data_IF_400464018094
#
_entry.id   IF_400464018094
#
_cell.length_a   1.000
_cell.length_b   1.000
_cell.length_c   1.000
_cell.angle_alpha   90.00
_cell.angle_beta   90.00
_cell.angle_gamma   90.00
#
_symmetry.space_group_name_H-M   'P 1'
#
loop_
_entity.id
_entity.type
_entity.pdbx_description
1 polymer ?
#
# COMPACT_ATOMS: atom_id res chain seq x y z
N UNK A 1 -22.02 -13.32 16.06
CA UNK A 1 -22.13 -14.91 16.57
C UNK A 1 -22.49 -15.80 15.07
N UNK A 2 -23.78 -15.54 14.36
CA UNK A 2 -23.91 -15.82 13.42
C UNK A 2 -23.12 -16.35 12.51
N UNK A 3 -22.00 -15.94 11.80
CA UNK A 3 -20.64 -16.24 11.17
C UNK A 3 -20.05 -17.48 11.74
N UNK A 4 -19.83 -17.48 13.07
CA UNK A 4 -19.04 -18.65 13.85
C UNK A 4 -19.75 -19.47 13.68
N UNK A 5 -21.34 -19.31 13.89
CA UNK A 5 -22.71 -21.06 14.04
C UNK A 5 -22.31 -21.17 12.48
N UNK A 6 -22.69 -20.21 11.22
CA UNK A 6 -22.43 -20.87 9.92
C UNK A 6 -21.52 -21.56 9.70
N UNK A 7 -19.96 -20.97 10.15
CA UNK A 7 -18.67 -21.78 9.63
C UNK A 7 -18.87 -23.18 10.23
N UNK A 8 -19.08 -23.29 11.85
CA UNK A 8 -19.10 -23.96 12.19
C UNK A 8 -20.26 -25.63 11.44
N UNK A 9 -21.27 -25.31 11.11
CA UNK A 9 -22.51 -25.89 10.51
C UNK A 9 -21.78 -26.43 9.11
N UNK A 10 -20.89 -25.40 8.27
CA UNK A 10 -20.23 -25.49 6.83
C UNK A 10 -19.02 -26.67 7.17
N UNK A 11 -18.11 -26.42 8.25
CA UNK A 11 -16.84 -27.06 8.62
C UNK A 11 -16.87 -27.86 10.34
N UNK A 12 -17.41 -29.02 10.11
CA UNK A 12 -18.03 -29.43 11.54
C UNK A 12 -16.32 -29.70 12.20
N UNK A 13 -15.55 -30.39 11.66
CA UNK A 13 -14.53 -30.86 11.78
C UNK A 13 -13.24 -29.97 11.56
N UNK A 14 -13.21 -28.88 11.35
CA UNK A 14 -12.14 -27.45 10.98
C UNK A 14 -12.03 -27.08 12.62
N UNK A 15 -10.92 -26.55 12.22
CA UNK A 15 -10.75 -25.92 13.98
C UNK A 15 -11.48 -24.00 13.38
N UNK A 16 -12.27 -23.57 14.21
CA UNK A 16 -12.73 -22.82 13.94
C UNK A 16 -12.19 -21.73 14.72
N UNK A 17 -11.19 -20.46 14.12
CA UNK A 17 -10.50 -19.23 15.14
C UNK A 17 -11.36 -18.30 15.42
N UNK A 18 -12.08 -17.44 16.30
CA UNK A 18 -12.48 -16.15 15.85
C UNK A 18 -11.72 -15.20 16.67
N UNK A 19 -11.65 -14.37 16.17
CA UNK A 19 -11.03 -13.00 16.25
C UNK A 19 -11.75 -11.83 16.69
N UNK A 20 -11.66 -12.81 18.20
CA UNK A 20 -12.79 -11.43 18.66
C UNK A 20 -12.38 -9.95 18.97
N UNK A 21 -10.75 -10.08 19.06
CA UNK A 21 -9.85 -8.94 19.74
C UNK A 21 -10.62 -8.48 21.43
N UNK A 22 -11.06 -8.97 21.81
CA UNK A 22 -10.93 -8.53 23.51
C UNK A 22 -10.79 -7.71 23.74
N UNK A 23 -11.39 -6.78 24.26
CA UNK A 23 -10.29 -5.93 24.93
C UNK A 23 -11.25 -6.13 26.56
N UNK A 24 -12.18 -5.82 26.74
CA UNK A 24 -12.99 -6.13 28.09
C UNK A 24 -13.88 -6.78 28.20
N UNK A 25 -14.52 -7.53 29.28
CA UNK A 25 -15.38 -8.06 29.32
C UNK A 25 -15.08 -10.12 29.04
N UNK A 26 -13.73 -10.47 29.34
CA UNK A 26 -13.75 -11.43 28.59
C UNK A 26 -14.01 -12.73 29.34
N UNK A 27 -14.29 -13.00 30.19
CA UNK A 27 -15.24 -14.21 30.15
C UNK A 27 -16.80 -13.96 29.33
N UNK A 28 -17.09 -13.15 28.65
CA UNK A 28 -18.61 -13.00 28.35
C UNK A 28 -18.30 -13.05 26.57
N UNK A 29 -17.37 -12.70 26.49
CA UNK A 29 -17.06 -12.62 24.70
C UNK A 29 -16.53 -14.07 24.26
N UNK A 30 -15.30 -14.97 25.26
CA UNK A 30 -15.20 -16.49 25.38
C UNK A 30 -16.30 -16.75 25.35
N UNK A 31 -17.11 -16.91 26.38
CA UNK A 31 -18.87 -18.09 26.32
C UNK A 31 -19.25 -17.16 25.06
N UNK A 32 -19.60 -16.36 24.73
CA UNK A 32 -20.38 -16.42 23.43
C UNK A 32 -19.85 -16.95 22.16
N UNK A 33 -18.41 -17.02 22.07
CA UNK A 33 -17.80 -17.28 20.96
C UNK A 33 -17.59 -19.07 21.12
N UNK A 34 -17.61 -19.56 21.94
CA UNK A 34 -17.20 -21.01 22.63
C UNK A 34 -18.74 -21.57 22.33
N UNK A 35 -19.92 -21.22 22.62
CA UNK A 35 -21.06 -21.48 22.60
C UNK A 35 -21.82 -21.59 20.67
N UNK A 36 -20.94 -20.67 20.22
CA UNK A 36 -21.33 -20.54 18.82
C UNK A 36 -20.55 -21.27 17.87
N UNK A 37 -19.27 -22.41 18.75
CA UNK A 37 -19.07 -23.37 18.21
C UNK A 37 -17.41 -23.12 17.69
N UNK A 38 -16.50 -21.58 18.24
CA UNK A 38 -15.11 -21.30 18.25
C UNK A 38 -14.25 -22.40 18.51
N UNK A 39 -12.88 -22.92 18.24
CA UNK A 39 -12.10 -23.74 19.46
C UNK A 39 -11.27 -22.82 19.47
N UNK A 40 -10.58 -21.70 19.47
CA UNK A 40 -9.54 -20.71 19.73
C UNK A 40 -10.55 -19.43 19.15
N UNK A 41 -10.41 -18.58 20.69
CA UNK A 41 -11.40 -17.25 20.55
C UNK A 41 -9.93 -16.78 20.77
N UNK A 42 -9.79 -15.17 19.95
CA UNK A 42 -8.81 -14.58 20.34
C UNK A 42 -8.45 -12.73 21.00
N UNK A 43 -8.00 -12.68 21.63
CA UNK A 43 -8.12 -11.63 22.86
C UNK A 43 -7.19 -10.94 22.47
N UNK A 44 -7.01 -9.17 23.08
CA UNK A 44 -6.00 -8.31 23.03
C UNK A 44 -4.82 -8.76 24.07
N UNK A 45 -3.93 -8.61 23.51
CA UNK A 45 -2.60 -8.84 24.58
C UNK A 45 -2.46 -7.50 25.41
N UNK A 46 -3.24 -6.56 25.08
CA UNK A 46 -2.73 -4.97 25.57
C UNK A 46 -4.07 -4.84 26.59
N UNK A 47 -5.01 -5.77 26.40
CA UNK A 47 -6.37 -5.87 27.48
C UNK A 47 -5.25 -5.67 28.98
N UNK A 48 -6.40 -5.29 30.24
CA UNK A 48 -5.52 -5.35 31.64
C UNK A 48 -5.92 -7.09 31.89
N UNK A 49 -4.84 -7.37 32.72
CA UNK A 49 -4.58 -8.90 33.33
C UNK A 49 -5.66 -9.63 33.56
N UNK A 50 -6.63 -8.87 34.51
CA UNK A 50 -7.88 -9.47 35.03
C UNK A 50 -8.76 -9.54 33.63
N UNK A 51 -8.77 -9.02 32.76
CA UNK A 51 -9.46 -9.20 31.38
C UNK A 51 -8.85 -10.61 30.57
N UNK A 52 -7.93 -10.72 30.90
CA UNK A 52 -7.20 -11.75 30.68
C UNK A 52 -7.64 -13.14 31.52
N UNK A 53 -7.35 -12.96 32.43
CA UNK A 53 -7.58 -14.56 33.66
C UNK A 53 -9.12 -14.36 33.41
N UNK A 54 -10.00 -13.39 33.60
CA UNK A 54 -11.16 -13.63 33.15
C UNK A 54 -11.70 -15.25 31.92
N UNK A 55 -10.65 -14.24 30.77
CA UNK A 55 -11.11 -15.08 29.31
C UNK A 55 -10.68 -16.45 29.68
N UNK A 56 -9.19 -16.66 30.09
CA UNK A 56 -8.87 -17.96 30.18
C UNK A 56 -10.09 -18.95 31.39
N UNK A 57 -9.84 -18.24 32.56
CA UNK A 57 -10.93 -19.27 33.30
C UNK A 57 -12.34 -19.73 32.57
N UNK A 58 -13.17 -18.40 30.98
CA UNK A 58 -14.21 -18.46 30.05
C UNK A 58 -13.67 -20.00 29.39
N UNK A 59 -12.39 -19.77 28.84
CA UNK A 59 -11.96 -20.76 28.07
C UNK A 59 -11.76 -22.31 28.46
N UNK A 60 -11.34 -22.40 29.56
CA UNK A 60 -10.85 -23.54 30.30
C UNK A 60 -12.55 -24.03 30.69
N UNK A 61 -13.41 -23.27 30.70
CA UNK A 61 -14.93 -23.66 31.65
C UNK A 61 -15.60 -24.57 30.35
N UNK A 62 -15.63 -23.94 29.27
CA UNK A 62 -16.27 -24.15 27.66
C UNK A 62 -15.05 -24.81 26.67
N UNK A 63 -13.87 -25.48 27.53
CA UNK A 63 -12.90 -26.50 26.56
C UNK A 63 -12.30 -25.86 25.22
N UNK A 64 -12.17 -24.67 25.48
CA UNK A 64 -11.47 -23.81 23.99
C UNK A 64 -10.55 -23.39 24.40
N UNK A 65 -9.53 -23.04 23.39
CA UNK A 65 -8.09 -22.05 23.80
C UNK A 65 -8.40 -20.69 23.07
N UNK A 66 -7.25 -19.90 24.43
CA UNK A 66 -7.08 -18.65 24.21
C UNK A 66 -6.27 -18.29 23.20
N UNK A 67 -6.13 -17.53 22.37
CA UNK A 67 -4.88 -16.48 21.94
C UNK A 67 -4.64 -15.29 21.84
N UNK A 68 -3.54 -14.72 22.27
CA UNK A 68 -3.66 -13.19 22.79
C UNK A 68 -2.66 -12.63 21.59
N UNK A 69 -3.51 -11.49 21.07
CA UNK A 69 -2.91 -10.56 19.93
C UNK A 69 -2.03 -9.69 19.94
N UNK A 70 -1.01 -9.61 20.17
CA UNK A 70 -0.08 -8.35 20.92
C UNK A 70 -0.04 -7.29 19.36
N UNK A 71 -0.93 -7.05 18.50
CA UNK A 71 -1.18 -5.59 17.29
C UNK A 71 -1.00 -4.72 18.71
N UNK A 72 -0.26 -3.66 18.27
CA UNK A 72 -0.40 -2.18 18.53
C UNK A 72 0.12 -2.81 20.81
N UNK A 73 0.56 -3.70 20.74
CA UNK A 73 1.51 -3.74 21.74
C UNK A 73 2.76 -3.04 21.76
N UNK A 74 2.80 -2.16 23.18
CA UNK A 74 3.77 -1.12 23.31
C UNK A 74 5.26 -1.77 23.00
N UNK A 75 5.60 -2.78 23.73
CA UNK A 75 6.52 -3.95 23.79
C UNK A 75 6.11 -5.28 23.54
N UNK A 76 5.63 -5.48 22.08
CA UNK A 76 5.38 -7.10 21.95
C UNK A 76 6.59 -8.02 22.51
N UNK A 77 7.67 -8.17 22.38
CA UNK A 77 8.40 -8.89 23.12
C UNK A 77 8.56 -9.38 24.63
N UNK A 78 7.91 -7.95 25.44
CA UNK A 78 8.13 -8.55 26.85
C UNK A 78 7.00 -9.11 27.22
N UNK A 79 5.83 -8.00 26.28
CA UNK A 79 4.41 -8.50 26.84
C UNK A 79 3.75 -10.33 26.21
N UNK A 80 4.79 -10.44 25.07
CA UNK A 80 4.74 -12.08 25.05
C UNK A 80 4.87 -12.80 26.02
N UNK A 81 6.21 -12.79 26.86
CA UNK A 81 6.60 -13.29 27.99
C UNK A 81 5.45 -13.14 28.79
N UNK A 82 4.90 -12.18 29.35
CA UNK A 82 3.91 -12.08 30.16
C UNK A 82 2.93 -13.00 30.24
N UNK A 83 2.81 -13.05 28.79
CA UNK A 83 1.80 -13.49 28.60
C UNK A 83 1.77 -15.26 28.71
N UNK A 84 2.92 -15.74 27.99
CA UNK A 84 3.07 -16.84 28.58
C UNK A 84 3.44 -17.13 29.88
N UNK A 85 3.54 -16.49 30.94
CA UNK A 85 3.38 -16.55 32.30
C UNK A 85 1.86 -16.31 32.47
N UNK A 86 1.18 -15.67 32.27
CA UNK A 86 -0.71 -15.90 32.34
C UNK A 86 -0.91 -17.38 31.77
N UNK A 87 -0.36 -18.18 31.07
CA UNK A 87 -0.88 -19.12 30.47
C UNK A 87 -2.08 -19.32 29.12
N UNK A 88 -1.53 -18.44 28.60
CA UNK A 88 -2.36 -18.37 27.55
C UNK A 88 -1.89 -19.31 26.62
N UNK A 89 -2.54 -19.92 25.79
CA UNK A 89 -2.41 -21.60 24.57
C UNK A 89 -1.53 -20.69 23.54
N UNK A 90 -1.97 -19.91 22.97
CA UNK A 90 -0.73 -18.86 21.85
C UNK A 90 -0.99 -17.77 21.96
N UNK A 91 0.52 -16.71 21.51
CA UNK A 91 0.68 -15.67 21.02
C UNK A 91 0.57 -15.35 20.06
N UNK A 92 -0.45 -14.69 19.17
CA UNK A 92 -0.38 -13.95 18.19
C UNK A 92 0.72 -13.12 17.88
N UNK A 93 1.69 -13.15 16.88
CA UNK A 93 2.50 -11.82 16.56
C UNK A 93 2.01 -11.25 15.39
N UNK A 94 1.16 -9.92 15.51
CA UNK A 94 0.84 -9.16 14.77
C UNK A 94 1.10 -7.73 14.33
N UNK A 95 1.90 -7.56 13.49
CA UNK A 95 1.83 -6.24 12.80
C UNK A 95 0.81 -5.50 12.18
N UNK A 96 0.48 -4.49 12.38
CA UNK A 96 -0.89 -3.65 11.68
C UNK A 96 -0.42 -2.99 10.63
N UNK A 97 -1.18 -2.69 9.44
CA UNK A 97 -0.70 -2.14 8.20
C UNK A 97 0.29 -0.83 8.76
N UNK A 98 -0.56 -0.22 9.74
CA UNK A 98 0.01 1.17 10.16
C UNK A 98 1.50 0.89 10.24
N UNK A 99 2.09 0.09 11.44
CA UNK A 99 2.80 -0.64 11.81
C UNK A 99 4.60 -1.13 10.62
N UNK A 100 3.61 -2.09 9.59
CA UNK A 100 4.28 -2.28 9.13
C UNK A 100 4.56 -1.50 7.74
N UNK A 101 4.26 0.07 7.62
CA UNK A 101 4.62 1.32 6.88
C UNK A 101 5.17 2.44 7.79
N UNK A 102 5.79 1.91 9.31
CA UNK A 102 6.83 2.33 9.69
C UNK A 102 7.82 1.63 9.40
N UNK A 103 7.88 0.15 8.84
CA UNK A 103 8.95 -0.58 8.59
C UNK A 103 9.75 -1.79 9.51
N UNK A 104 8.22 -2.00 10.19
CA UNK A 104 8.00 -2.87 11.09
C UNK A 104 7.78 -4.69 10.55
N UNK A 105 8.74 -5.45 10.36
CA UNK A 105 8.30 -6.71 9.82
C UNK A 105 7.64 -7.50 10.57
N UNK A 106 6.83 -8.45 10.46
CA UNK A 106 6.16 -9.26 11.06
C UNK A 106 7.25 -10.92 11.52
N UNK A 107 8.43 -10.59 10.25
CA UNK A 107 8.40 -11.90 10.13
C UNK A 107 9.73 -12.03 11.31
N UNK A 108 10.87 -10.50 11.37
CA UNK A 108 11.31 -10.56 12.14
C UNK A 108 11.24 -10.44 13.99
N UNK A 109 9.93 -9.84 14.00
CA UNK A 109 9.76 -9.79 15.35
C UNK A 109 8.90 -10.96 15.69
N UNK A 110 8.27 -11.78 14.80
CA UNK A 110 8.08 -13.52 15.55
C UNK A 110 9.70 -14.14 15.85
N UNK A 111 10.72 -14.24 14.95
CA UNK A 111 11.69 -14.65 15.30
C UNK A 111 12.58 -14.40 16.59
N UNK A 112 12.04 -12.59 17.14
CA UNK A 112 12.91 -12.37 18.21
C UNK A 112 11.79 -12.60 19.08
N UNK A 113 10.60 -12.66 19.24
CA UNK A 113 9.39 -13.79 20.00
C UNK A 113 10.30 -15.05 20.36
N UNK A 114 10.10 -15.75 19.12
CA UNK A 114 10.02 -17.24 19.26
C UNK A 114 11.66 -17.63 19.93
N UNK A 115 12.19 -16.75 20.22
CA UNK A 115 13.87 -17.16 21.41
C UNK A 115 13.31 -16.67 22.67
N UNK A 116 12.02 -16.09 23.08
CA UNK A 116 12.00 -15.83 24.17
C UNK A 116 10.99 -16.43 24.72
N UNK A 117 9.89 -17.45 24.14
CA UNK A 117 9.19 -17.92 24.65
C UNK A 117 8.91 -19.42 24.20
N UNK A 118 8.41 -20.45 24.85
CA UNK A 118 7.49 -21.53 24.32
C UNK A 118 6.32 -21.83 24.19
N UNK A 119 5.34 -20.69 24.60
CA UNK A 119 4.15 -20.95 23.81
C UNK A 119 3.83 -20.82 22.71
N UNK A 120 2.82 -21.38 21.66
CA UNK A 120 2.44 -21.47 20.76
C UNK A 120 2.36 -20.04 19.63
N UNK A 121 2.92 -20.27 18.72
CA UNK A 121 3.17 -18.93 18.18
C UNK A 121 2.14 -19.03 17.10
N UNK A 122 1.14 -17.97 16.80
CA UNK A 122 0.92 -17.46 15.71
C UNK A 122 1.58 -15.75 14.59
N UNK A 123 1.00 -15.82 13.42
CA UNK A 123 1.51 -14.71 13.04
C UNK A 123 0.41 -14.14 11.91
N UNK A 124 0.54 -12.85 12.06
CA UNK A 124 -0.90 -12.22 10.94
C UNK A 124 -0.23 -10.72 10.68
N UNK A 125 -1.00 -10.33 9.59
CA UNK A 125 -0.74 -9.21 9.51
C UNK A 125 0.11 -9.24 7.55
N UNK A 126 -0.61 -8.89 6.73
CA UNK A 126 -0.08 -8.77 5.53
C UNK A 126 0.07 -9.53 4.65
N UNK A 127 0.36 -11.39 5.49
CA UNK A 127 0.75 -12.33 4.83
C UNK A 127 0.53 -12.94 3.32
N UNK A 128 1.60 -13.00 2.47
CA UNK A 128 1.48 -13.92 1.45
C UNK A 128 2.15 -15.46 1.00
N UNK A 129 2.06 -15.82 0.11
CA UNK A 129 2.52 -16.88 0.25
C UNK A 129 4.03 -17.67 0.60
N UNK A 130 4.77 -16.35 0.22
CA UNK A 130 6.46 -16.81 0.26
C UNK A 130 6.89 -16.52 1.95
N UNK A 131 5.66 -15.23 2.31
CA UNK A 131 6.01 -14.82 4.01
C UNK A 131 5.20 -15.65 4.90
N UNK A 132 3.64 -16.23 4.42
CA UNK A 132 3.79 -17.52 5.03
C UNK A 132 4.60 -18.67 4.64
N UNK A 133 5.37 -18.84 4.39
CA UNK A 133 6.16 -20.13 4.60
C UNK A 133 7.58 -19.34 5.62
N UNK A 134 8.05 -18.87 5.27
CA UNK A 134 9.11 -17.76 6.38
C UNK A 134 8.68 -17.73 7.79
N UNK A 135 7.48 -17.72 7.88
CA UNK A 135 6.79 -17.79 9.14
C UNK A 135 6.57 -18.89 10.01
N UNK A 136 6.58 -20.03 9.06
CA UNK A 136 6.88 -21.37 9.78
C UNK A 136 7.88 -21.53 9.79
N UNK A 137 8.92 -21.31 8.83
CA UNK A 137 10.49 -21.40 9.55
C UNK A 137 10.64 -21.06 10.31
N UNK A 138 9.93 -19.66 11.01
CA UNK A 138 10.12 -18.51 12.21
C UNK A 138 9.83 -19.70 13.70
N UNK A 139 8.93 -20.59 13.26
CA UNK A 139 8.21 -21.11 14.03
C UNK A 139 7.02 -21.00 14.63
N UNK A 140 6.09 -20.17 13.58
CA UNK A 140 4.81 -19.74 13.41
C UNK A 140 4.35 -20.95 13.34
N UNK A 141 3.25 -21.78 14.23
CA UNK A 141 2.57 -22.64 14.23
C UNK A 141 0.99 -22.58 13.37
N UNK A 142 0.54 -21.42 13.66
CA UNK A 142 -0.30 -20.97 12.90
C UNK A 142 -0.01 -19.77 12.20
N UNK A 143 -0.61 -19.52 11.20
CA UNK A 143 -0.52 -18.73 9.93
C UNK A 143 -1.83 -18.30 9.43
N UNK A 144 -1.98 -16.46 9.76
CA UNK A 144 -3.56 -16.07 9.89
C UNK A 144 -3.36 -14.99 8.33
N UNK A 145 -4.20 -15.75 7.15
CA UNK A 145 -4.23 -15.07 5.97
C UNK A 145 -5.08 -14.20 5.66
N UNK A 146 -5.44 -13.15 5.50
CA UNK A 146 -7.00 -11.96 5.19
C UNK A 146 -6.93 -11.26 3.48
N UNK A 147 -6.57 -10.40 3.61
CA UNK A 147 -6.39 -9.89 2.22
C UNK A 147 -5.69 -10.31 1.17
N UNK A 148 -4.74 -10.47 1.24
CA UNK A 148 -4.11 -11.75 -0.02
C UNK A 148 -4.92 -12.82 -0.14
N UNK A 149 -5.72 -13.16 0.45
CA UNK A 149 -6.97 -13.97 -0.08
C UNK A 149 -8.21 -13.42 -0.54
N UNK A 150 -8.92 -12.55 0.05
CA UNK A 150 -10.22 -11.95 0.00
C UNK A 150 -9.77 -10.96 -0.94
N UNK A 151 -9.23 -10.19 -0.97
CA UNK A 151 -8.60 -9.54 -2.27
C UNK A 151 -8.46 -10.12 -3.37
N UNK A 152 -8.14 -11.32 -3.67
CA UNK A 152 -7.58 -11.98 -4.66
C UNK A 152 -8.83 -11.92 -5.84
N UNK A 153 -8.74 -12.11 -7.08
CA UNK A 153 -9.56 -12.05 -8.06
C UNK A 153 -9.75 -13.55 -8.23
N UNK A 154 -8.98 -14.52 -8.09
CA UNK A 154 -9.02 -16.22 -7.81
C UNK A 154 -8.65 -16.54 -6.48
N UNK A 155 -9.90 -15.97 -5.16
CA UNK A 155 -9.86 -16.49 -4.07
C UNK A 155 -9.11 -18.05 -3.56
N UNK A 156 -9.64 -19.18 -4.77
CA UNK A 156 -9.22 -20.62 -4.20
C UNK A 156 -7.42 -20.78 -4.64
N UNK A 157 -7.70 -20.33 -5.48
CA UNK A 157 -5.83 -20.57 -5.82
C UNK A 157 -4.99 -19.37 -4.97
N UNK A 158 -5.81 -18.30 -4.75
CA UNK A 158 -4.57 -17.47 -3.72
C UNK A 158 -4.99 -18.35 -2.39
N UNK A 159 -5.81 -18.94 -1.91
CA UNK A 159 -5.70 -20.01 -0.60
C UNK A 159 -4.77 -21.41 -1.00
N UNK A 160 -5.25 -21.92 -2.18
CA UNK A 160 -4.31 -23.08 -2.12
C UNK A 160 -2.75 -22.99 -2.34
N UNK A 161 -2.25 -21.89 -2.60
CA UNK A 161 -0.99 -21.41 -2.87
C UNK A 161 0.01 -20.87 -1.46
N UNK A 162 -0.64 -20.43 -0.85
CA UNK A 162 -0.89 -20.35 0.62
C UNK A 162 -0.71 -21.31 1.14
N UNK A 163 -1.74 -21.95 1.28
CA UNK A 163 -1.68 -24.03 2.02
C UNK A 163 -0.66 -24.41 1.43
N UNK A 164 -0.07 -24.19 0.52
CA UNK A 164 1.47 -25.40 -0.12
C UNK A 164 2.37 -25.01 0.38
N UNK A 165 2.74 -23.21 0.44
CA UNK A 165 3.51 -23.10 1.19
C UNK A 165 3.42 -22.87 2.78
N UNK A 166 2.94 -22.97 3.33
CA UNK A 166 2.82 -23.24 4.72
C UNK A 166 2.88 -25.01 4.65
N UNK A 167 2.25 -26.09 4.23
CA UNK A 167 2.52 -27.30 4.16
C UNK A 167 4.36 -27.66 3.29
N UNK A 168 4.79 -26.62 2.54
CA UNK A 168 5.84 -27.18 1.95
C UNK A 168 6.35 -25.81 2.18
N UNK A 169 7.80 -25.75 3.37
CA UNK A 169 7.71 -24.23 3.36
C UNK A 169 9.31 -24.04 2.99
N UNK A 170 10.00 -25.69 2.37
CA UNK A 170 11.46 -25.50 2.30
C UNK A 170 11.33 -25.67 0.65
N UNK A 171 10.66 -25.70 -0.36
CA UNK A 171 9.62 -25.74 -1.83
C UNK A 171 10.06 -24.60 -2.22
N UNK A 172 9.90 -23.05 -1.50
CA UNK A 172 9.61 -22.08 -1.69
C UNK A 172 10.67 -21.37 -1.92
N UNK A 173 11.36 -20.85 -3.08
CA UNK A 173 12.57 -20.33 -3.56
C UNK A 173 12.26 -18.61 -2.58
N UNK A 174 13.15 -18.37 -1.45
CA UNK A 174 12.87 -17.52 -0.92
C UNK A 174 13.45 -16.37 -2.03
N UNK A 175 12.86 -15.64 -2.94
CA UNK A 175 12.91 -14.25 -3.57
C UNK A 175 13.22 -12.91 -1.92
N UNK A 176 14.27 -12.26 -2.29
CA UNK A 176 14.46 -11.25 -1.61
C UNK A 176 13.20 -9.99 -1.38
N UNK A 177 12.47 -10.08 -0.66
CA UNK A 177 10.99 -8.74 -0.81
C UNK A 177 11.37 -7.48 -0.99
N UNK A 178 11.26 -7.12 -1.98
CA UNK A 178 10.98 -5.77 -2.87
C UNK A 178 11.39 -4.83 -1.53
N UNK A 179 11.77 -3.73 -1.50
CA UNK A 179 11.77 -2.66 -0.85
C UNK A 179 9.85 -2.55 -1.25
N UNK A 180 9.67 -1.52 0.25
CA UNK A 180 8.17 -1.15 0.25
C UNK A 180 8.18 0.24 -1.16
N UNK A 181 9.13 1.03 -1.09
CA UNK A 181 9.35 1.91 -2.61
C UNK A 181 9.20 0.84 -4.02
N UNK A 182 9.42 -0.10 -3.86
CA UNK A 182 9.28 -0.84 -5.26
C UNK A 182 7.71 -1.28 -5.02
N UNK A 183 6.94 -1.89 -4.09
CA UNK A 183 6.02 -2.46 -4.19
C UNK A 183 5.06 -1.06 -4.38
N UNK A 184 5.16 -0.26 -3.45
CA UNK A 184 4.72 1.29 -4.59
C UNK A 184 4.25 1.45 -5.56
N UNK A 185 5.43 1.40 -6.20
CA UNK A 185 5.85 1.58 -7.41
C UNK A 185 4.80 0.85 -8.55
N UNK A 186 5.18 -0.84 -8.41
CA UNK A 186 4.32 -1.60 -8.46
C UNK A 186 2.60 -1.42 -8.62
N UNK A 187 2.60 -1.14 -7.46
CA UNK A 187 0.90 -0.56 -7.45
C UNK A 187 0.34 0.47 -8.32
N UNK A 188 1.41 1.18 -8.35
CA UNK A 188 0.85 3.11 -8.93
C UNK A 188 0.79 2.46 -10.13
N UNK A 189 1.88 1.41 -10.80
CA UNK A 189 1.80 1.23 -12.41
C UNK A 189 0.65 0.57 -12.98
N UNK A 190 -0.27 0.04 -11.97
CA UNK A 190 -1.45 -1.18 -12.67
C UNK A 190 -2.72 0.30 -12.33
N UNK A 191 -2.65 1.02 -11.93
CA UNK A 191 -4.16 2.43 -11.54
C UNK A 191 -3.77 3.47 -12.01
N UNK A 192 -4.54 3.97 -12.08
CA UNK A 192 -5.04 5.11 -13.34
C UNK A 192 -5.04 6.20 -12.38
N UNK A 193 -4.04 7.89 -12.66
CA UNK A 193 -4.55 8.84 -12.08
C UNK A 193 -5.63 9.30 -11.56
N UNK A 194 -6.79 8.74 -12.33
CA UNK A 194 -7.94 9.00 -12.42
C UNK A 194 -8.66 8.23 -10.68
N UNK A 195 -8.27 6.64 -10.47
CA UNK A 195 -8.30 5.92 -9.04
C UNK A 195 -7.09 6.49 -8.03
N UNK A 196 -6.37 7.12 -8.19
CA UNK A 196 -5.59 7.97 -7.12
C UNK A 196 -6.15 8.77 -6.52
N UNK A 197 -6.72 9.93 -7.71
CA UNK A 197 -7.25 11.00 -7.30
C UNK A 197 -8.98 10.48 -6.84
N UNK A 198 -9.30 9.82 -6.50
CA UNK A 198 -10.37 9.50 -6.46
C UNK A 198 -10.12 8.73 -4.70
N UNK A 199 -9.16 8.28 -4.46
CA UNK A 199 -8.88 7.55 -3.81
C UNK A 199 -8.45 8.08 -2.33
N UNK A 200 -7.39 9.45 -3.03
CA UNK A 200 -7.37 10.96 -2.38
C UNK A 200 -8.71 11.55 -2.35
N UNK A 201 -9.73 11.51 -2.38
CA UNK A 201 -11.00 12.29 -2.75
C UNK A 201 -10.90 13.42 -3.24
N UNK A 202 -10.28 12.99 -4.71
CA UNK A 202 -10.31 14.01 -5.42
C UNK A 202 -9.56 15.34 -5.37
N UNK A 203 -8.35 14.62 -4.64
CA UNK A 203 -7.17 15.90 -4.53
C UNK A 203 -5.95 15.21 -5.20
N UNK A 204 -4.54 15.88 -5.16
CA UNK A 204 -3.08 15.93 -5.78
C UNK A 204 -3.28 15.61 -7.17
N UNK A 205 -4.18 16.02 -8.14
CA UNK A 205 -4.46 15.99 -9.42
C UNK A 205 -3.79 17.89 -9.65
N UNK A 206 -2.71 17.88 -10.60
CA UNK A 206 -2.16 19.36 -10.99
C UNK A 206 -3.08 19.72 -12.00
N UNK A 207 -3.38 20.85 -12.50
CA UNK A 207 -3.85 21.52 -13.16
C UNK A 207 -3.29 22.45 -14.21
N UNK A 208 -3.74 22.18 -15.40
CA UNK A 208 -2.95 22.98 -16.67
C UNK A 208 -2.01 22.35 -17.04
N UNK A 209 -1.56 21.06 -16.36
CA UNK A 209 -0.69 19.89 -16.88
C UNK A 209 -0.94 19.14 -17.90
N UNK A 210 -0.39 18.75 -18.95
CA UNK A 210 -1.01 18.11 -20.11
C UNK A 210 0.18 17.30 -20.17
N UNK A 211 -0.13 16.00 -20.85
CA UNK A 211 0.85 14.98 -21.75
C UNK A 211 1.42 15.83 -23.11
N UNK A 212 2.49 16.24 -23.45
CA UNK A 212 3.34 16.07 -24.32
C UNK A 212 3.80 15.25 -25.24
N UNK A 213 4.42 13.73 -24.10
CA UNK A 213 4.82 13.11 -24.56
C UNK A 213 4.04 12.03 -23.19
N UNK A 214 3.16 11.36 -23.85
CA UNK A 214 1.86 10.26 -23.14
C UNK A 214 2.98 9.16 -22.34
N UNK A 215 1.44 8.07 -21.77
CA UNK A 215 2.59 7.67 -21.40
C UNK A 215 2.66 6.98 -20.04
N UNK A 216 2.87 5.90 -19.25
CA UNK A 216 2.65 5.73 -18.11
C UNK A 216 3.70 6.12 -16.99
N UNK A 217 4.24 7.12 -16.42
CA UNK A 217 5.06 7.73 -15.76
C UNK A 217 4.66 7.34 -13.93
N UNK A 218 5.58 6.28 -13.64
CA UNK A 218 5.72 6.41 -12.00
C UNK A 218 7.28 6.34 -11.45
N UNK A 219 7.38 7.69 -10.54
CA UNK A 219 8.29 7.92 -9.45
C UNK A 219 8.54 8.73 -8.12
N UNK A 220 9.91 9.05 -7.45
CA UNK A 220 9.57 10.17 -6.76
C UNK A 220 10.11 11.42 -7.64
N UNK A 221 9.79 12.58 -6.80
CA UNK A 221 9.73 13.50 -6.98
C UNK A 221 11.32 14.22 -6.85
N UNK A 222 12.18 14.42 -7.62
CA UNK A 222 13.45 15.47 -7.68
C UNK A 222 12.48 16.82 -8.20
N UNK A 223 12.88 17.93 -6.95
CA UNK A 223 11.72 18.83 -7.59
C UNK A 223 13.03 20.00 -7.80
N UNK A 224 12.36 21.28 -8.72
CA UNK A 224 13.13 22.08 -9.33
C UNK A 224 12.52 22.87 -9.13
N UNK A 225 12.38 24.64 -8.35
CA UNK A 225 12.32 25.91 -8.46
C UNK A 225 13.02 26.61 -9.58
N UNK A 226 12.98 26.96 -10.70
CA UNK A 226 13.82 27.49 -11.34
C UNK A 226 12.91 29.22 -11.86
N UNK A 227 13.94 30.37 -12.66
CA UNK A 227 13.57 31.46 -12.68
C UNK A 227 13.30 31.44 -13.99
N UNK A 228 12.25 32.21 -14.72
CA UNK A 228 12.08 32.91 -16.12
C UNK A 228 13.02 32.06 -17.07
N UNK A 229 12.65 30.93 -17.88
CA UNK A 229 13.42 30.36 -18.70
C UNK A 229 14.91 29.91 -18.51
N UNK A 230 15.37 29.68 -17.07
CA UNK A 230 16.72 29.40 -16.69
C UNK A 230 16.60 27.98 -16.35
N UNK A 231 16.92 27.00 -17.48
CA UNK A 231 17.71 25.92 -17.63
C UNK A 231 18.62 25.17 -16.97
N UNK A 232 19.61 25.92 -15.99
CA UNK A 232 20.48 25.30 -15.79
C UNK A 232 20.45 24.05 -14.41
N UNK A 233 19.45 24.59 -13.60
CA UNK A 233 18.91 24.19 -12.87
C UNK A 233 18.01 22.58 -13.17
N UNK A 234 16.61 23.19 -13.87
CA UNK A 234 16.23 21.65 -14.68
C UNK A 234 17.72 20.95 -15.01
N UNK A 235 18.44 21.06 -15.46
CA UNK A 235 19.40 20.11 -16.00
C UNK A 235 20.26 19.47 -15.49
N UNK A 236 20.86 20.63 -14.37
CA UNK A 236 21.20 19.63 -12.92
C UNK A 236 20.76 18.60 -12.50
N UNK A 237 18.74 19.45 -11.90
CA UNK A 237 18.69 18.31 -11.72
C UNK A 237 18.87 16.40 -12.23
N UNK A 238 19.04 16.40 -13.40
CA UNK A 238 19.46 15.19 -14.33
C UNK A 238 20.52 14.33 -13.37
N UNK A 239 21.62 14.97 -13.19
CA UNK A 239 22.64 14.78 -12.28
C UNK A 239 22.53 14.21 -11.05
N UNK A 240 21.63 14.72 -10.00
CA UNK A 240 20.81 14.27 -9.08
C UNK A 240 19.85 13.44 -8.92
N UNK A 241 19.36 12.85 -9.68
CA UNK A 241 18.13 11.98 -10.22
C UNK A 241 18.48 11.05 -9.97
N UNK A 242 17.97 9.70 -9.59
CA UNK A 242 18.41 8.57 -9.87
C UNK A 242 17.26 7.53 -10.99
N UNK A 243 17.78 6.58 -10.75
CA UNK A 243 16.78 6.07 -11.84
C UNK A 243 15.58 5.74 -11.47
N UNK A 244 14.43 6.15 -12.21
CA UNK A 244 13.31 5.51 -11.83
C UNK A 244 12.77 6.99 -11.50
N UNK A 245 13.16 7.97 -11.14
CA UNK A 245 12.89 8.88 -10.76
C UNK A 245 12.08 10.17 -11.72
N UNK A 246 11.25 11.31 -11.15
CA UNK A 246 10.43 12.12 -11.97
C UNK A 246 11.01 13.21 -11.80
N UNK A 247 11.77 14.24 -12.43
CA UNK A 247 11.55 15.30 -12.30
C UNK A 247 10.72 16.28 -12.54
N UNK A 248 10.64 17.14 -11.35
CA UNK A 248 9.27 18.06 -11.69
C UNK A 248 9.89 19.82 -10.97
N UNK A 249 9.35 20.19 -12.03
CA UNK A 249 9.89 21.42 -12.70
C UNK A 249 8.64 22.37 -12.46
N UNK A 250 8.77 23.89 -11.61
CA UNK A 250 8.29 24.97 -12.12
C UNK A 250 9.17 26.14 -12.26
N UNK A 251 8.77 26.58 -13.22
CA UNK A 251 9.58 27.69 -13.87
C UNK A 251 9.32 29.00 -14.14
N UNK A 252 8.21 29.55 -13.42
CA UNK A 252 7.81 30.86 -13.33
C UNK A 252 7.40 31.29 -14.71
N UNK A 253 7.37 31.11 -15.62
CA UNK A 253 7.42 31.40 -17.00
C UNK A 253 7.03 30.42 -18.00
N UNK A 254 5.59 30.51 -18.90
CA UNK A 254 5.29 29.86 -19.65
C UNK A 254 5.30 30.59 -21.42
N UNK A 255 6.17 31.58 -21.27
CA UNK A 255 6.43 31.85 -22.66
C UNK A 255 7.97 31.68 -23.03
N UNK A 256 9.12 31.12 -22.20
CA UNK A 256 9.72 30.55 -22.39
C UNK A 256 10.78 29.30 -21.55
N UNK A 257 11.05 28.91 -23.03
CA UNK A 257 11.30 27.08 -22.27
C UNK A 257 12.39 27.07 -21.22
N UNK A 258 12.65 25.97 -20.38
CA UNK A 258 13.50 25.57 -19.41
C UNK A 258 13.86 23.90 -19.94
N UNK A 259 13.48 23.90 -20.64
CA UNK A 259 13.60 22.37 -21.18
C UNK A 259 13.31 21.69 -22.71
N UNK A 260 14.05 21.35 -23.37
CA UNK A 260 14.25 20.47 -24.84
C UNK A 260 14.77 19.25 -25.07
N UNK A 261 15.26 19.03 -26.48
CA UNK A 261 15.72 17.69 -26.90
C UNK A 261 17.05 17.05 -25.99
N UNK A 262 17.77 18.24 -25.74
CA UNK A 262 19.01 17.52 -25.63
C UNK A 262 18.86 17.00 -23.61
N UNK A 263 18.37 17.58 -23.15
CA UNK A 263 17.46 17.85 -21.48
C UNK A 263 17.06 16.28 -21.89
N UNK A 264 16.07 15.94 -22.28
CA UNK A 264 15.32 14.75 -22.70
C UNK A 264 16.49 13.81 -23.08
N UNK A 265 17.24 13.67 -23.86
CA UNK A 265 17.77 12.45 -24.21
C UNK A 265 19.10 12.33 -22.63
N UNK A 266 19.39 13.32 -22.02
CA UNK A 266 20.01 13.48 -21.00
C UNK A 266 19.32 12.45 -19.92
N UNK A 267 17.98 12.98 -19.81
CA UNK A 267 17.03 12.33 -18.71
C UNK A 267 16.76 10.74 -19.06
N UNK A 268 17.03 10.28 -20.43
CA UNK A 268 16.62 9.09 -20.84
C UNK A 268 17.79 8.48 -21.01
N UNK A 269 19.27 9.08 -20.99
CA UNK A 269 20.23 8.13 -20.52
C UNK A 269 20.36 8.02 -18.96
N UNK A 270 19.97 8.49 -18.06
CA UNK A 270 19.64 8.63 -16.72
C UNK A 270 18.99 7.84 -15.84
N UNK A 271 18.01 7.00 -16.91
CA UNK A 271 16.84 6.35 -16.72
C UNK A 271 15.73 6.77 -15.42
N UNK A 272 15.50 7.99 -15.52
CA UNK A 272 14.44 9.18 -15.64
C UNK A 272 13.10 8.28 -15.96
N UNK A 273 12.52 8.66 -14.99
CA UNK A 273 11.01 8.06 -15.27
C UNK A 273 10.05 9.17 -16.26
N UNK A 274 10.36 10.26 -16.17
CA UNK A 274 9.29 11.25 -16.74
C UNK A 274 9.76 12.64 -16.18
N UNK A 275 9.23 13.55 -16.77
CA UNK A 275 9.54 14.86 -16.54
C UNK A 275 7.68 15.66 -16.58
N UNK A 276 7.52 16.43 -15.26
CA UNK A 276 6.77 17.83 -15.37
C UNK A 276 6.88 18.79 -15.35
N UNK A 277 6.23 19.83 -15.91
CA UNK A 277 6.79 20.66 -15.92
C UNK A 277 5.86 22.12 -16.46
N UNK A 278 5.70 22.93 -14.82
CA UNK A 278 4.72 24.24 -14.65
C UNK A 278 5.47 25.19 -15.63
N UNK A 279 5.85 24.88 -16.79
CA UNK A 279 6.66 25.80 -17.76
C UNK A 279 6.49 25.68 -19.63
N UNK A 280 7.55 25.71 -19.94
CA UNK A 280 7.39 25.79 -21.22
C UNK A 280 8.46 24.58 -21.63
N UNK A 281 8.43 23.97 -22.57
CA UNK A 281 9.08 22.96 -23.39
C UNK A 281 9.55 23.11 -24.95
N UNK A 282 10.54 23.03 -25.73
CA UNK A 282 11.01 23.70 -26.87
C UNK A 282 11.18 22.41 -27.48
N UNK A 283 11.58 22.39 -28.95
CA UNK A 283 12.37 20.78 -29.49
C UNK A 283 11.44 20.04 -29.39
N UNK A 284 9.70 19.78 -29.78
CA UNK A 284 8.69 19.30 -29.77
C UNK A 284 9.06 17.94 -30.50
N UNK A 285 9.46 18.28 -31.55
CA UNK A 285 9.57 17.18 -32.50
C UNK A 285 10.79 16.15 -32.28
N UNK A 286 11.80 16.55 -31.79
CA UNK A 286 13.00 16.14 -31.21
C UNK A 286 12.66 14.98 -29.78
N UNK A 287 11.94 15.65 -28.86
CA UNK A 287 11.26 15.29 -27.93
C UNK A 287 10.04 14.37 -28.46
N UNK A 288 9.20 14.14 -29.26
CA UNK A 288 8.35 13.38 -29.38
C UNK A 288 8.92 11.94 -29.82
N UNK A 289 10.16 12.22 -30.64
CA UNK A 289 10.88 11.03 -30.74
C UNK A 289 11.73 9.99 -29.81
N UNK A 290 12.22 10.86 -29.13
CA UNK A 290 12.72 10.42 -27.96
C UNK A 290 11.98 9.56 -27.10
N UNK A 291 10.39 9.98 -26.93
CA UNK A 291 9.09 9.02 -26.25
C UNK A 291 9.39 9.18 -24.70
N UNK A 292 10.38 9.76 -24.07
CA UNK A 292 10.39 10.19 -23.03
C UNK A 292 8.80 10.71 -22.30
N UNK A 293 7.92 10.39 -21.20
CA UNK A 293 6.76 10.71 -20.65
C UNK A 293 6.84 12.13 -20.47
N UNK A 294 6.52 12.96 -20.65
CA UNK A 294 6.75 14.70 -20.47
C UNK A 294 5.36 14.91 -20.24
N UNK A 295 5.25 15.87 -19.36
CA UNK A 295 4.00 16.67 -19.16
C UNK A 295 4.52 18.04 -19.02
N UNK A 296 3.63 19.14 -19.52
CA UNK A 296 3.51 20.65 -19.37
C UNK A 296 2.53 21.29 -19.46
N UNK A 297 2.74 22.27 -19.30
CA UNK A 297 2.15 23.74 -19.15
C UNK A 297 1.74 23.98 -20.49
N UNK A 298 2.79 24.20 -21.51
CA UNK A 298 2.59 25.03 -22.61
C UNK A 298 4.20 24.08 -23.64
N UNK A 299 3.85 24.65 -24.72
CA UNK A 299 5.02 24.60 -25.63
C UNK A 299 5.33 25.96 -26.40
N UNK A 300 6.88 25.99 -26.60
CA UNK A 300 7.75 27.55 -27.03
C UNK A 300 8.34 27.48 -28.16
N UNK A 301 9.23 28.19 -29.34
CA UNK A 301 10.40 27.70 -29.46
C UNK A 301 11.55 28.69 -28.72
N UNK A 302 11.05 29.65 -27.97
CA UNK A 302 12.21 30.80 -27.60
C UNK A 302 12.21 29.63 -26.06
N UNK A 303 14.43 29.92 -26.02
CA UNK A 303 14.49 29.14 -24.57
C UNK A 303 14.89 30.17 -24.16
N UNK A 304 15.60 30.39 -22.88
CA UNK A 304 16.18 31.25 -22.06
C UNK A 304 17.72 30.87 -21.88
N UNK A 305 18.12 31.12 -20.49
CA UNK A 305 19.75 31.48 -20.45
C UNK A 305 19.99 30.61 -19.69
N UNK A 306 21.26 30.08 -19.35
CA UNK A 306 21.61 28.84 -18.32
C UNK A 306 22.00 30.07 -16.71
N UNK A 307 21.57 30.02 -16.03
CA UNK A 307 21.87 31.48 -15.39
C UNK A 307 22.34 30.68 -14.00
N UNK A 308 21.88 29.69 -13.66
CA UNK A 308 21.88 29.25 -12.63
C UNK A 308 21.28 29.31 -10.64
N UNK A 309 20.02 30.17 -11.32
CA UNK A 309 19.06 30.28 -10.58
C UNK A 309 18.24 29.71 -10.12
N UNK A 310 18.16 29.21 -9.03
CA UNK A 310 16.86 28.44 -8.54
C UNK A 310 17.27 27.55 -7.20
N UNK A 311 16.65 26.37 -7.18
CA UNK A 311 16.99 25.69 -6.11
C UNK A 311 16.38 24.24 -6.66
N UNK A 312 16.86 23.08 -6.34
CA UNK A 312 16.98 21.64 -6.37
C UNK A 312 16.19 21.12 -5.12
N UNK A 313 15.42 20.01 -4.78
CA UNK A 313 15.20 19.41 -3.72
C UNK A 313 14.45 20.06 -2.59
N UNK A 314 13.82 21.66 -2.78
CA UNK A 314 13.00 22.39 -2.02
C UNK A 314 11.19 21.90 -2.23
N UNK A 315 10.90 22.44 -1.01
CA UNK A 315 9.43 22.37 -1.41
C UNK A 315 8.64 23.75 -2.53
N UNK A 316 8.45 22.68 -3.29
CA UNK A 316 7.62 23.89 -4.62
C UNK A 316 5.99 23.14 -4.60
N UNK A 317 5.77 24.62 -5.44
CA UNK A 317 4.00 24.64 -5.98
C UNK A 317 3.98 24.24 -7.54
N UNK A 318 3.13 23.13 -7.64
CA UNK A 318 3.25 23.05 -9.36
C UNK A 318 1.59 21.89 -9.91
N UNK A 319 1.11 23.10 -10.93
CA UNK A 319 0.42 22.33 -11.63
C UNK A 319 -0.85 23.02 -10.12
N UNK A 320 -0.86 23.71 -9.50
CA UNK A 320 -1.46 24.13 -7.94
C UNK A 320 -1.63 23.13 -6.47
N UNK A 321 -0.44 21.90 -6.71
CA UNK A 321 -0.24 20.98 -5.82
C UNK A 321 1.15 21.28 -5.10
N UNK A 322 1.52 21.66 -3.87
CA UNK A 322 2.29 21.33 -3.04
C UNK A 322 3.06 19.88 -3.57
N UNK A 323 4.45 19.91 -3.72
CA UNK A 323 5.16 18.55 -4.21
C UNK A 323 6.17 18.66 -3.36
N UNK A 324 6.91 17.80 -2.72
CA UNK A 324 8.07 17.84 -1.40
C UNK A 324 8.88 17.22 -2.26
N UNK A 325 10.46 16.66 -2.49
CA UNK A 325 11.17 16.09 -2.29
C UNK A 325 11.01 14.63 -2.42
N UNK A 326 11.22 13.44 -2.73
CA UNK A 326 10.21 12.05 -2.63
C UNK A 326 8.82 11.84 -2.32
N UNK A 327 8.24 12.45 -3.05
CA UNK A 327 6.79 12.32 -3.19
C UNK A 327 7.01 11.41 -4.44
N UNK A 328 5.32 10.69 -4.30
CA UNK A 328 5.58 10.16 -5.39
C UNK A 328 4.39 10.56 -6.77
N UNK A 329 5.15 10.84 -8.48
CA UNK A 329 4.84 11.37 -9.20
C UNK A 329 3.77 10.67 -9.96
N UNK A 330 2.60 10.54 -10.03
CA UNK A 330 1.86 9.42 -11.22
C UNK A 330 1.35 10.44 -12.69
N UNK A 331 1.88 9.97 -13.74
CA UNK A 331 1.42 10.58 -15.14
C UNK A 331 1.01 9.39 -15.39
N UNK A 332 -0.45 10.14 -16.66
CA UNK A 332 -1.26 9.02 -17.59
C UNK A 332 -1.69 10.31 -19.06
N UNK A 333 -2.40 9.56 -19.19
CA UNK A 333 -3.43 9.97 -20.08
C UNK A 333 -4.16 11.54 -20.00
N UNK A 334 -4.66 11.47 -18.83
CA UNK A 334 -5.66 12.27 -18.07
C UNK A 334 -4.54 13.10 -17.00
N UNK A 335 -3.27 13.08 -16.85
CA UNK A 335 -2.73 14.12 -16.60
C UNK A 335 -1.67 13.76 -15.21
N UNK A 336 -1.46 14.29 -14.48
CA UNK A 336 -0.60 14.19 -13.26
C UNK A 336 -0.97 14.43 -11.71
N UNK A 337 -0.62 13.27 -10.81
CA UNK A 337 -1.44 13.17 -9.72
C UNK A 337 0.22 13.11 -8.56
N UNK A 338 0.16 13.94 -7.84
CA UNK A 338 1.15 14.18 -6.58
C UNK A 338 0.35 13.56 -5.44
N UNK A 339 1.48 11.90 -4.61
CA UNK A 339 0.89 11.46 -3.50
C UNK A 339 2.02 11.77 -2.66
N UNK A 340 1.68 12.26 -1.48
CA UNK A 340 2.75 12.59 -0.30
C UNK A 340 3.19 11.16 -0.16
N UNK A 341 4.57 10.97 0.31
CA UNK A 341 5.45 10.01 0.35
C UNK A 341 4.99 9.46 1.36
N UNK A 342 4.56 10.21 2.75
CA UNK A 342 4.24 9.66 3.84
C UNK A 342 3.33 8.61 3.96
N UNK A 343 2.33 8.54 2.85
CA UNK A 343 1.28 8.55 2.75
C UNK A 343 0.73 7.87 1.38
N UNK A 344 1.95 7.26 0.91
CA UNK A 344 2.40 6.68 -0.75
C UNK A 344 1.49 5.71 -0.54
N UNK A 345 1.89 4.49 0.25
CA UNK A 345 1.74 3.05 0.61
C UNK A 345 0.31 2.45 0.64
N UNK A 346 -0.61 3.46 1.83
CA UNK A 346 -1.64 3.83 2.16
C UNK A 346 -2.94 4.24 0.77
N UNK A 347 -2.46 5.17 0.28
CA UNK A 347 -2.68 5.80 -1.15
C UNK A 347 -2.57 4.93 -2.00
N UNK A 348 -1.57 4.00 -2.20
CA UNK A 348 -1.42 3.23 -3.29
C UNK A 348 -2.57 1.85 -3.80
N UNK A 349 -2.77 1.06 -2.26
CA UNK A 349 -3.49 0.39 -1.76
C UNK A 349 -5.06 1.01 -1.93
N UNK A 350 -5.39 2.11 -1.56
CA UNK A 350 -7.12 2.57 -1.62
C UNK A 350 -6.92 2.71 -3.18
N UNK A 351 -6.21 3.37 -4.16
CA UNK A 351 -6.30 3.43 -5.68
C UNK A 351 -6.42 1.89 -6.34
N UNK A 352 -5.86 0.94 -5.28
CA UNK A 352 -5.94 -0.40 -5.97
C UNK A 352 -7.61 -0.92 -5.87
N UNK A 353 -8.06 -0.59 -4.89
CA UNK A 353 -9.26 -1.10 -4.33
C UNK A 353 -10.37 -0.22 -5.20
N UNK A 354 -10.26 0.77 -5.48
CA UNK A 354 -10.50 1.55 -6.34
C UNK A 354 -10.69 0.96 -7.87
N UNK A 355 -9.73 0.62 -8.27
CA UNK A 355 -9.59 0.26 -9.57
C UNK A 355 -9.95 -1.37 -9.56
N UNK A 356 -10.03 -1.93 -8.48
CA UNK A 356 -10.94 -3.45 -8.35
C UNK A 356 -12.09 -3.26 -8.79
N UNK A 357 -12.70 -2.01 -7.49
CA UNK A 357 -14.31 -2.35 -7.89
C UNK A 357 -14.91 -1.43 -9.09
N UNK A 358 -14.13 -0.62 -10.11
CA UNK A 358 -14.24 0.35 -11.41
C UNK A 358 -13.99 -1.33 -12.24
N UNK A 359 -12.82 -1.82 -12.38
CA UNK A 359 -12.82 -3.17 -12.96
C UNK A 359 -14.82 -4.17 -12.76
N UNK A 360 -14.91 -4.65 -11.65
CA UNK A 360 -15.98 -5.07 -11.65
C UNK A 360 -17.31 -4.72 -12.14
N UNK A 361 -17.46 -3.05 -12.11
CA UNK A 361 -18.69 -2.14 -12.62
C UNK A 361 -18.40 -2.53 -14.17
N UNK A 362 -17.04 -2.23 -14.90
CA UNK A 362 -17.11 -2.41 -16.51
C UNK A 362 -17.24 -3.67 -16.49
N UNK A 363 -16.97 -5.07 -16.24
CA UNK A 363 -17.66 -6.56 -16.47
C UNK A 363 -18.80 -6.33 -16.52
N UNK A 364 -19.38 -5.72 -15.70
CA UNK A 364 -21.16 -5.77 -15.72
C UNK A 364 -21.57 -5.00 -16.47
N UNK A 365 -21.14 -3.96 -16.60
CA UNK A 365 -21.71 -2.86 -18.03
C UNK A 365 -21.46 -3.88 -19.46
N UNK A 366 -20.28 -4.03 -19.54
CA UNK A 366 -20.28 -5.22 -20.27
C UNK A 366 -20.81 -6.17 -21.09
N UNK A 367 -21.64 -6.57 -19.99
CA UNK A 367 -22.59 -7.44 -19.49
C UNK A 367 -24.11 -7.17 -19.98
N UNK A 368 -24.07 -5.68 -20.27
CA UNK A 368 -25.12 -5.30 -20.67
C UNK A 368 -25.94 -4.46 -19.91
N UNK A 369 -25.63 -4.64 -18.48
CA UNK A 369 -26.21 -3.43 -17.74
C UNK A 369 -25.96 -1.81 -17.92
N UNK A 370 -26.61 -0.92 -17.84
CA UNK A 370 -26.24 0.28 -17.53
C UNK A 370 -25.70 0.57 -16.28
N UNK A 371 -24.71 2.15 -16.31
CA UNK A 371 -24.19 2.49 -14.99
C UNK A 371 -25.06 3.03 -14.08
N UNK A 372 -26.28 3.51 -14.65
CA UNK A 372 -27.81 4.20 -13.43
C UNK A 372 -28.59 2.93 -12.94
N UNK A 373 -28.17 1.53 -13.80
CA UNK A 373 -28.83 0.75 -12.71
C UNK A 373 -27.79 -0.33 -11.67
N UNK A 374 -26.54 -0.33 -12.75
CA UNK A 374 -25.68 -1.03 -11.29
C UNK A 374 -25.36 -0.20 -10.64
N UNK A 375 -25.32 1.02 -10.46
CA UNK A 375 -25.03 1.48 -9.38
C UNK A 375 -26.12 2.79 -8.49
N UNK A 376 -27.52 1.82 -8.96
CA UNK A 376 -28.82 2.58 -8.35
C UNK A 376 -28.98 3.70 -8.35
N UNK A 377 -28.29 4.94 -9.34
CA UNK A 377 -28.37 5.89 -9.34
C UNK A 377 -29.57 7.10 -9.20
N UNK A 378 -30.93 6.13 -9.64
CA UNK A 378 -32.74 5.99 -9.56
C UNK A 378 -32.86 6.27 -8.36
N UNK A 379 -32.13 5.78 -7.06
CA UNK A 379 -32.43 6.12 -5.95
C UNK A 379 -32.58 7.14 -5.15
N UNK A 380 -31.52 7.84 -5.48
CA UNK A 380 -31.41 9.40 -5.71
C UNK A 380 -32.00 10.78 -5.89
N UNK A 381 -32.61 10.23 -7.52
CA UNK A 381 -34.02 11.09 -7.98
C UNK A 381 -34.78 11.83 -6.74
N UNK A 382 -34.81 12.50 -6.20
CA UNK A 382 -36.18 13.12 -6.03
C UNK A 382 -37.20 13.40 -6.74
N UNK A 383 -38.31 12.38 -6.08
CA UNK A 383 -39.57 12.93 -7.16
C UNK A 383 -40.46 14.38 -6.89
#
# INVERSE_FOLDING_TARGET
MDAIRTMRKAFPERTILADMKTVDTGALEVEMAAKAGADVVIVLGSADDSTLLDALRSAHKYGVRLMADLISAPDPVKRAVELEALGVDYVNVHVGIDQQMMGKDPISLLREIAHKVNVQLAVAGGLDANSAALAVKAGARVVIVGGNITHSDNVTEAARKIRQSVDCPDAVEIRCVGTVDQEIREILKEVSTSNISDAMHRKGAMKGIHPLVGGKMVGTAVTVQTFPGDWAKPVEAIDIAKEGDVIVIYNESKDVACWGGLATLSALNKGIAGVVIEGAVRDIDEVKNLGLPIYTSNTVPNAGDPKGFGEINAEITCGGQTVKPGDYIVGDESGVVVIPAERAYELARRAKEVYKNEKRLFDEIKRGGTLSEIMELKKWEKH
#
